data_IF_640313497986
#
_entry.id   IF_640313497986
#
_cell.length_a   1.000
_cell.length_b   1.000
_cell.length_c   1.000
_cell.angle_alpha   90.00
_cell.angle_beta   90.00
_cell.angle_gamma   90.00
#
_symmetry.space_group_name_H-M   'P 1'
#
loop_
_entity.id
_entity.type
_entity.pdbx_description
1 polymer ?
#
# COMPACT_ATOMS: atom_id res chain seq x y z
N UNK A 1 1.68 6.90 4.03
CA UNK A 1 1.69 5.81 3.56
C UNK A 1 1.51 5.64 2.25
N UNK A 2 1.11 4.22 1.78
CA UNK A 2 1.67 3.63 0.45
C UNK A 2 0.44 4.21 -0.50
N UNK A 3 -0.73 4.70 -0.34
CA UNK A 3 -1.73 5.44 -0.92
C UNK A 3 -0.98 6.96 -0.96
N UNK A 4 -0.36 7.67 -0.17
CA UNK A 4 0.33 8.96 -0.41
C UNK A 4 1.70 9.04 -1.67
N UNK A 5 2.08 7.40 -1.84
CA UNK A 5 3.30 7.07 -2.25
C UNK A 5 2.85 7.06 -3.98
N UNK A 6 1.78 6.29 -3.79
CA UNK A 6 0.94 5.98 -5.00
C UNK A 6 0.52 6.98 -5.64
N UNK A 7 -0.81 7.50 -5.49
CA UNK A 7 -1.94 8.03 -5.86
C UNK A 7 -1.56 10.04 -6.76
N UNK A 8 -0.53 10.10 -5.95
CA UNK A 8 0.45 11.66 -7.03
C UNK A 8 1.12 11.31 -7.96
N UNK A 9 0.85 12.17 -8.86
CA UNK A 9 2.01 11.93 -10.10
C UNK A 9 3.17 12.44 -9.66
N UNK A 10 2.77 13.89 -9.00
CA UNK A 10 4.27 14.48 -8.44
C UNK A 10 4.22 14.51 -7.11
N UNK A 11 5.36 13.60 -6.76
CA UNK A 11 6.06 13.44 -5.34
C UNK A 11 7.33 13.90 -4.96
N UNK A 12 7.89 15.01 -4.23
CA UNK A 12 9.14 15.27 -3.83
C UNK A 12 9.51 14.79 -2.19
N UNK A 13 10.81 14.06 -2.45
CA UNK A 13 11.26 13.73 -1.41
C UNK A 13 12.23 14.45 -0.48
N UNK A 14 11.99 14.76 0.69
CA UNK A 14 12.99 15.56 1.46
C UNK A 14 13.49 14.96 2.82
N UNK A 15 14.90 15.08 3.12
CA UNK A 15 15.41 14.62 4.42
C UNK A 15 15.03 15.33 5.98
N UNK A 16 15.32 14.87 6.99
CA UNK A 16 15.17 15.62 8.45
C UNK A 16 15.33 16.90 8.69
N UNK A 17 15.95 17.51 7.42
CA UNK A 17 16.54 18.76 7.69
C UNK A 17 15.74 19.68 5.98
N UNK A 18 14.68 19.09 5.80
CA UNK A 18 14.29 19.62 4.76
C UNK A 18 14.62 19.65 3.45
N UNK A 19 15.91 18.98 2.78
CA UNK A 19 16.74 18.81 2.35
C UNK A 19 16.04 18.08 1.18
N UNK A 20 15.71 18.71 -0.03
CA UNK A 20 15.21 18.07 -1.13
C UNK A 20 16.09 16.51 -1.55
N UNK A 21 15.84 15.43 -1.83
CA UNK A 21 16.58 14.57 -2.21
C UNK A 21 16.30 13.88 -3.33
N UNK A 22 15.13 14.27 -3.71
CA UNK A 22 14.74 14.41 -5.20
C UNK A 22 13.42 13.81 -5.33
N UNK A 23 12.46 13.36 -6.63
CA UNK A 23 11.13 13.30 -6.79
C UNK A 23 10.85 11.61 -7.58
N UNK A 24 9.94 11.49 -7.29
CA UNK A 24 8.93 10.32 -7.23
C UNK A 24 9.62 9.80 -9.01
N UNK A 25 9.75 10.70 -9.83
CA UNK A 25 10.57 9.78 -10.90
C UNK A 25 11.99 9.54 -10.94
N UNK A 26 12.82 10.55 -10.00
CA UNK A 26 13.86 10.33 -10.05
C UNK A 26 14.37 9.44 -9.15
N UNK A 27 13.99 8.99 -8.48
CA UNK A 27 13.94 7.59 -7.19
C UNK A 27 13.21 6.25 -7.29
N UNK A 28 12.74 6.41 -8.75
CA UNK A 28 11.84 5.29 -9.08
C UNK A 28 12.01 3.59 -8.46
N UNK A 29 13.62 3.97 -9.30
CA UNK A 29 13.90 2.05 -9.23
C UNK A 29 14.48 1.71 -7.68
N UNK A 30 14.76 3.16 -7.09
CA UNK A 30 14.76 3.36 -5.13
C UNK A 30 13.94 2.60 -4.31
N UNK A 31 12.54 3.41 -4.31
CA UNK A 31 11.32 3.11 -4.29
C UNK A 31 10.91 1.64 -4.71
N UNK A 32 11.07 1.26 -6.79
CA UNK A 32 10.70 0.02 -6.25
C UNK A 32 11.27 -0.89 -5.61
N UNK A 33 12.57 -0.70 -5.23
CA UNK A 33 13.29 -1.39 -4.85
C UNK A 33 13.31 -2.01 -3.04
N UNK A 34 12.62 -0.84 -2.88
CA UNK A 34 12.45 -0.94 -1.07
C UNK A 34 11.28 -1.63 -0.71
N UNK A 35 9.96 -0.91 -2.02
CA UNK A 35 8.34 -1.14 -1.39
C UNK A 35 7.86 -2.41 -2.22
N UNK A 36 8.59 -2.52 -3.24
CA UNK A 36 7.82 -3.71 -3.98
C UNK A 36 6.69 -3.32 -5.13
N UNK A 37 6.81 -1.56 -4.87
CA UNK A 37 5.59 -1.41 -6.16
C UNK A 37 6.08 -1.38 -7.34
N UNK A 38 5.44 -2.00 -8.46
CA UNK A 38 5.80 -1.99 -9.85
C UNK A 38 6.02 -0.55 -10.31
N UNK A 39 7.02 -0.97 -11.14
CA UNK A 39 7.70 0.57 -11.88
C UNK A 39 6.93 1.69 -12.28
N UNK A 40 5.45 0.90 -13.47
CA UNK A 40 4.48 1.18 -14.51
C UNK A 40 3.55 1.55 -13.45
N UNK A 41 3.09 1.34 -12.35
CA UNK A 41 2.44 1.91 -11.33
C UNK A 41 2.64 3.20 -10.82
N UNK A 42 3.82 3.06 -10.48
CA UNK A 42 4.59 4.23 -9.88
C UNK A 42 4.77 5.27 -11.20
N UNK A 43 4.75 5.25 -12.18
CA UNK A 43 5.12 6.04 -13.45
C UNK A 43 3.93 6.23 -14.09
N UNK A 44 2.60 6.14 -13.22
CA UNK A 44 0.81 6.03 -13.78
C UNK A 44 1.24 5.41 -15.43
N UNK A 45 1.52 4.25 -15.67
CA UNK A 45 1.42 3.90 -16.95
C UNK A 45 0.82 2.82 -16.35
N UNK A 46 0.04 2.09 -15.68
CA UNK A 46 -0.64 1.17 -15.52
C UNK A 46 -1.56 1.61 -14.19
N UNK A 47 -3.00 1.10 -13.92
CA UNK A 47 -3.67 1.31 -13.48
C UNK A 47 -3.66 0.62 -11.85
N UNK A 48 -3.61 0.67 -10.84
CA UNK A 48 -3.91 -0.12 -9.60
C UNK A 48 -5.19 -0.78 -9.70
N UNK A 49 -5.80 -1.05 -10.24
CA UNK A 49 -6.86 -2.17 -10.55
C UNK A 49 -6.22 -3.54 -11.33
N UNK A 50 -5.36 -3.01 -11.70
CA UNK A 50 -4.59 -4.00 -13.06
C UNK A 50 -3.78 -4.90 -12.61
N UNK A 51 -3.62 -4.51 -10.96
CA UNK A 51 -2.47 -5.74 -10.14
C UNK A 51 -3.26 -6.16 -9.38
N UNK A 52 -3.08 -7.21 -9.10
CA UNK A 52 -3.42 -8.82 -7.63
C UNK A 52 -3.45 -8.26 -6.73
N UNK A 53 -4.59 -8.58 -5.64
CA UNK A 53 -4.46 -8.91 -4.36
C UNK A 53 -3.11 -9.05 -3.46
N UNK A 54 -2.45 -9.95 -4.05
CA UNK A 54 -1.83 -10.57 -3.31
C UNK A 54 -0.53 -9.41 -3.86
N UNK A 55 -0.27 -8.79 -5.06
CA UNK A 55 0.98 -7.91 -5.14
C UNK A 55 0.43 -6.82 -4.64
N UNK A 56 -0.95 -6.44 -4.51
CA UNK A 56 -0.87 -5.24 -3.26
C UNK A 56 -0.50 -5.66 -2.22
N UNK A 57 -0.93 -6.67 -1.58
CA UNK A 57 -0.52 -7.29 -0.49
C UNK A 57 0.88 -7.34 0.20
N UNK A 58 1.78 -7.73 -1.12
CA UNK A 58 3.16 -7.79 -0.83
C UNK A 58 3.70 -6.40 -0.41
N UNK A 59 3.38 -5.54 -0.96
CA UNK A 59 3.48 -4.00 -0.90
C UNK A 59 3.68 -3.41 -0.06
N UNK A 60 3.14 -4.03 1.34
CA UNK A 60 2.68 -3.79 2.71
C UNK A 60 3.49 -4.83 3.78
N UNK A 61 3.86 -6.28 3.17
CA UNK A 61 4.47 -7.05 3.68
C UNK A 61 5.90 -6.65 4.58
N UNK A 62 6.36 -6.01 4.82
CA UNK A 62 8.08 -5.71 4.96
C UNK A 62 7.13 -4.11 5.87
N UNK A 63 6.56 -3.76 5.84
CA UNK A 63 5.84 -1.90 6.53
C UNK A 63 5.94 -2.33 8.14
N UNK A 64 6.74 -2.13 8.81
CA UNK A 64 6.38 -1.58 10.69
C UNK A 64 5.11 -0.72 10.04
N UNK A 65 4.13 -1.01 11.57
CA UNK A 65 3.46 0.80 12.02
C UNK A 65 3.69 0.74 13.21
N UNK A 66 3.32 1.54 13.41
CA UNK A 66 3.59 1.96 15.24
C UNK A 66 2.19 0.93 16.21
N UNK A 67 0.83 1.07 15.58
CA UNK A 67 -0.04 0.18 15.66
C UNK A 67 -0.23 -0.90 14.91
N UNK A 68 -0.98 -1.92 15.19
CA UNK A 68 -1.04 -3.21 14.61
C UNK A 68 -2.60 -3.32 13.47
N UNK A 69 -3.08 -2.02 13.78
CA UNK A 69 -4.52 -1.98 13.43
C UNK A 69 -4.29 -1.17 12.37
N UNK A 70 -3.04 -0.16 12.18
CA UNK A 70 -2.51 0.60 11.42
C UNK A 70 -1.90 0.05 9.51
N UNK A 71 -1.60 -1.52 10.23
CA UNK A 71 -1.42 -2.19 8.95
C UNK A 71 -2.62 -2.43 8.08
N UNK A 72 -3.92 -2.93 8.70
CA UNK A 72 -4.64 -2.81 7.68
C UNK A 72 -5.32 -1.69 7.60
N UNK A 73 -5.44 -0.55 8.19
CA UNK A 73 -6.09 0.72 7.72
C UNK A 73 -5.04 1.41 7.16
N UNK A 74 -4.12 1.10 6.46
CA UNK A 74 -3.01 1.84 5.47
C UNK A 74 -2.97 1.23 3.85
N UNK A 75 -4.04 -0.31 4.22
CA UNK A 75 -4.34 -0.65 3.16
C UNK A 75 -5.64 -0.69 2.42
N UNK A 76 -6.32 -0.26 3.55
CA UNK A 76 -8.35 0.45 3.02
C UNK A 76 -8.18 0.90 1.51
N UNK A 77 -7.70 2.40 1.22
CA UNK A 77 -7.22 2.97 0.06
C UNK A 77 -7.25 2.14 -1.24
N UNK A 78 -5.79 1.69 -1.08
CA UNK A 78 -5.64 0.50 -1.86
C UNK A 78 -6.45 -0.33 -2.52
N UNK A 79 -7.66 -1.39 -1.81
CA UNK A 79 -8.25 -2.11 -2.20
C UNK A 79 -9.63 -1.31 -2.32
N UNK A 80 -10.12 -0.02 -2.05
CA UNK A 80 -11.24 0.64 -2.27
C UNK A 80 -12.15 0.05 -1.48
N UNK A 81 -11.57 -0.28 -0.10
CA UNK A 81 -12.33 -0.56 0.84
C UNK A 81 -13.20 0.20 2.32
N UNK A 82 -13.91 0.06 3.06
CA UNK A 82 -14.45 1.16 3.56
C UNK A 82 -15.19 -0.10 5.05
N UNK A 83 -14.09 -0.01 6.09
CA UNK A 83 -15.03 -1.02 7.25
C UNK A 83 -14.62 0.26 8.85
N UNK A 84 -15.21 0.04 9.34
CA UNK A 84 -15.33 0.58 11.12
C UNK A 84 -13.62 0.43 11.67
N UNK A 85 -13.21 1.49 11.93
CA UNK A 85 -12.01 1.24 12.66
C UNK A 85 -12.12 1.38 13.79
N UNK A 86 -12.17 0.31 14.35
CA UNK A 86 -11.97 -0.17 15.69
C UNK A 86 -10.80 -0.64 16.29
N UNK A 87 -10.28 0.57 17.37
CA UNK A 87 -8.73 0.00 17.65
C UNK A 87 -9.02 -0.84 19.06
N UNK A 88 -8.42 -1.48 19.33
CA UNK A 88 -8.02 -2.66 20.89
C UNK A 88 -8.39 -3.82 19.95
N UNK A 89 -8.91 -4.24 19.12
CA UNK A 89 -8.82 -5.08 18.26
C UNK A 89 -7.91 -6.08 17.82
N UNK A 90 -6.59 -5.55 17.62
CA UNK A 90 -5.20 -6.00 17.26
C UNK A 90 -4.47 -6.48 16.17
N UNK A 91 -4.47 -7.92 16.33
CA UNK A 91 -4.50 -8.70 14.77
C UNK A 91 -5.78 -8.87 14.31
N UNK A 92 -7.13 -8.62 15.05
CA UNK A 92 -8.22 -9.33 14.52
C UNK A 92 -8.67 -8.16 13.31
N UNK A 93 -8.13 -7.16 13.43
CA UNK A 93 -8.39 -6.02 12.02
C UNK A 93 -7.69 -6.33 10.82
N UNK A 94 -7.04 -6.98 11.02
CA UNK A 94 -5.74 -7.56 9.64
C UNK A 94 -7.10 -8.56 8.97
N UNK A 95 -7.61 -9.75 9.45
CA UNK A 95 -8.14 -10.54 9.49
C UNK A 95 -9.79 -9.59 9.14
N UNK A 96 -9.74 -9.36 9.30
CA UNK A 96 -11.75 -8.42 9.00
C UNK A 96 -11.03 -7.53 7.44
N UNK A 97 -9.81 -7.26 6.99
CA UNK A 97 -9.84 -6.54 5.96
C UNK A 97 -9.51 -8.07 5.03
N UNK A 98 -9.05 -9.35 5.21
CA UNK A 98 -8.70 -10.31 4.56
C UNK A 98 -10.34 -10.71 3.92
N UNK A 99 -11.15 -10.47 4.99
CA UNK A 99 -12.70 -10.92 5.00
C UNK A 99 -13.41 -9.94 3.85
N UNK A 100 -12.78 -8.60 4.35
CA UNK A 100 -13.59 -7.72 3.18
C UNK A 100 -13.05 -7.77 1.52
N UNK A 101 -11.72 -7.94 1.33
CA UNK A 101 -10.83 -8.35 0.32
C UNK A 101 -11.84 -9.83 0.24
N UNK A 102 -11.96 -10.87 0.14
CA UNK A 102 -12.69 -11.76 -0.09
C UNK A 102 -14.03 -11.73 -0.65
N UNK A 103 -14.89 -10.68 0.23
CA UNK A 103 -16.41 -10.69 -0.31
C UNK A 103 -16.47 -9.40 -1.09
N UNK A 104 -15.65 -8.50 -1.62
CA UNK A 104 -15.63 -7.46 -2.75
C UNK A 104 -14.76 -7.72 -3.87
N UNK A 105 -13.90 -9.20 -3.75
CA UNK A 105 -12.99 -9.46 -4.59
C UNK A 105 -12.80 -11.30 -5.09
N UNK A 106 -13.02 -11.41 -5.89
CA UNK A 106 -13.21 -13.08 -6.18
C UNK A 106 -11.66 -13.27 -6.17
N UNK A 107 -10.55 -12.41 -6.67
CA UNK A 107 -9.47 -12.89 -6.64
C UNK A 107 -8.57 -13.48 -5.80
N UNK A 108 -8.49 -14.83 -6.07
CA UNK A 108 -7.90 -15.99 -4.97
C UNK A 108 -6.67 -16.28 -4.49
N UNK A 109 -5.83 -15.18 -5.62
CA UNK A 109 -4.10 -14.70 -4.77
C UNK A 109 -4.40 -14.15 -3.43
N UNK A 110 -5.15 -13.76 -2.67
CA UNK A 110 -5.01 -13.75 -1.43
C UNK A 110 -4.68 -14.73 -0.51
N UNK A 111 -4.73 -16.07 -0.96
CA UNK A 111 -3.84 -17.29 -0.49
C UNK A 111 -2.69 -17.46 -0.74
N UNK A 112 -2.01 -16.28 -1.36
CA UNK A 112 -0.71 -17.00 -1.79
C UNK A 112 0.33 -15.55 -2.28
N UNK A 113 -0.07 -14.51 -1.08
CA UNK A 113 0.51 -13.06 -1.26
C UNK A 113 1.90 -13.47 0.03
#
# INVERSE_FOLDING_TARGET
>A
TLQELIAPRNLQFFDRTFKLQGTKYSLVRDILNVTGVDLNLLLHQQSLSSFSVAQKMSWAANRETTRSEDQAYSLLGLFDLNMPLLYGEGAKTFRRLQEEIIRTNADTSILAW
#
